data_IF_634698523831
#
_entry.id   IF_634698523831
#
_cell.length_a   1.000
_cell.length_b   1.000
_cell.length_c   1.000
_cell.angle_alpha   90.00
_cell.angle_beta   90.00
_cell.angle_gamma   90.00
#
_symmetry.space_group_name_H-M   'P 1'
#
loop_
_entity.id
_entity.type
_entity.pdbx_description
1 polymer ?
#
# COMPACT_ATOMS: atom_id res chain seq x y z
N UNK A 1 8.38 -6.71 -4.44
CA UNK A 1 7.62 -5.25 -5.03
C UNK A 1 5.97 -5.95 -3.77
N UNK A 2 5.62 -4.39 -3.23
CA UNK A 2 4.58 -3.88 -2.74
C UNK A 2 4.13 -2.86 -3.06
N UNK A 3 2.63 -3.17 -3.47
CA UNK A 3 1.56 -2.05 -3.85
C UNK A 3 1.52 -1.18 -2.69
N UNK A 4 1.42 0.13 -2.35
CA UNK A 4 0.38 0.33 -1.43
C UNK A 4 -0.95 1.08 -2.12
N UNK A 5 -1.87 1.09 -0.70
CA UNK A 5 -3.44 1.48 -1.73
C UNK A 5 -3.62 2.84 -1.32
N UNK A 6 -4.42 3.11 -1.59
CA UNK A 6 -5.06 4.81 -0.94
C UNK A 6 -4.78 5.06 0.28
N UNK A 7 -4.96 4.62 1.52
CA UNK A 7 -5.02 4.55 3.14
C UNK A 7 -3.30 4.61 3.52
N UNK A 8 -2.85 3.85 2.57
CA UNK A 8 -1.18 4.02 3.37
C UNK A 8 -0.97 5.73 2.79
N UNK A 9 -1.22 5.88 1.52
CA UNK A 9 -0.86 7.63 1.23
C UNK A 9 -1.31 8.22 1.90
N UNK A 10 -2.56 8.45 2.21
CA UNK A 10 -3.33 9.47 3.15
C UNK A 10 -3.06 9.14 4.60
N UNK A 11 -2.32 8.23 5.04
CA UNK A 11 -1.84 8.07 6.43
C UNK A 11 -0.16 8.87 6.90
N UNK A 12 0.56 9.07 5.56
CA UNK A 12 1.74 9.64 5.42
C UNK A 12 1.86 10.83 5.23
N UNK A 13 0.84 11.82 4.87
CA UNK A 13 0.09 12.95 4.47
C UNK A 13 -0.63 13.67 5.53
N UNK A 14 -0.94 13.16 6.47
CA UNK A 14 -2.13 13.04 7.44
C UNK A 14 -1.03 13.96 8.47
N UNK A 15 -1.73 15.45 8.79
CA UNK A 15 -1.29 16.15 9.97
C UNK A 15 -0.68 15.04 11.20
N UNK A 16 -0.57 13.96 11.81
CA UNK A 16 -1.06 13.18 13.02
C UNK A 16 -1.04 11.98 12.21
N UNK A 17 -0.14 11.72 11.42
CA UNK A 17 0.67 10.10 11.10
C UNK A 17 0.80 9.15 12.43
N UNK A 18 0.50 7.88 12.70
CA UNK A 18 0.71 6.51 13.39
C UNK A 18 1.68 6.41 12.96
N UNK A 19 3.08 6.37 14.16
CA UNK A 19 4.20 6.03 14.22
C UNK A 19 4.27 4.56 13.46
N UNK A 20 3.67 3.74 13.50
CA UNK A 20 3.83 2.43 13.46
C UNK A 20 3.43 2.23 11.80
N UNK A 21 2.91 3.02 11.31
CA UNK A 21 3.15 3.21 9.52
C UNK A 21 4.16 3.93 8.72
N UNK A 22 4.73 4.80 9.55
CA UNK A 22 6.14 5.88 9.10
C UNK A 22 7.26 4.54 9.66
N UNK A 23 6.87 4.33 10.73
CA UNK A 23 7.84 3.23 10.89
C UNK A 23 8.50 1.80 10.10
N UNK A 24 7.10 1.18 9.38
CA UNK A 24 7.14 0.51 8.68
C UNK A 24 7.53 0.82 7.06
N UNK A 25 6.79 1.98 6.94
CA UNK A 25 7.50 2.68 5.59
C UNK A 25 8.98 2.40 5.44
N UNK A 26 9.92 3.53 6.20
CA UNK A 26 10.92 4.00 6.69
C UNK A 26 11.76 2.17 6.79
N UNK A 27 11.38 1.08 6.84
CA UNK A 27 11.91 -0.16 6.66
C UNK A 27 11.58 -0.82 5.49
N UNK A 28 11.41 -0.26 4.57
CA UNK A 28 11.07 -0.98 3.53
C UNK A 28 12.09 -0.32 2.45
N UNK A 29 12.63 -0.87 1.42
CA UNK A 29 12.89 0.06 0.22
C UNK A 29 12.05 0.73 -0.48
N UNK A 30 12.63 1.84 -0.74
CA UNK A 30 11.59 2.52 -1.23
C UNK A 30 11.86 2.25 -3.17
N UNK A 31 12.35 1.52 -3.89
CA UNK A 31 12.26 1.03 -4.93
C UNK A 31 11.44 0.19 -5.42
N UNK A 32 11.44 -1.21 -4.07
CA UNK A 32 10.42 -1.62 -4.05
C UNK A 32 8.56 -1.25 -4.04
N UNK A 33 8.17 -0.45 -3.47
CA UNK A 33 6.70 0.36 -3.58
C UNK A 33 6.15 1.15 -4.62
N UNK A 34 5.23 0.48 -4.81
CA UNK A 34 4.78 0.92 -6.04
C UNK A 34 2.95 1.68 -5.75
N UNK A 35 2.97 2.44 -6.73
CA UNK A 35 1.27 2.34 -6.63
C UNK A 35 0.81 2.09 -7.97
N UNK A 36 -0.60 2.29 -7.81
CA UNK A 36 -1.75 1.65 -8.90
C UNK A 36 -2.32 2.49 -9.32
N UNK A 37 -3.05 2.53 -10.63
CA UNK A 37 -3.90 3.80 -11.54
C UNK A 37 -5.18 3.90 -10.56
N UNK A 38 -5.13 2.89 -10.00
CA UNK A 38 -5.91 3.24 -8.85
C UNK A 38 -6.17 3.74 -7.47
N UNK A 39 -5.28 3.43 -6.96
CA UNK A 39 -4.45 4.37 -6.03
C UNK A 39 -4.35 6.05 -5.99
N UNK A 40 -3.89 6.56 -7.05
CA UNK A 40 -4.06 7.65 -8.14
C UNK A 40 -5.12 8.43 -8.05
N UNK A 41 -6.51 7.11 -8.51
CA UNK A 41 -7.60 8.02 -8.72
C UNK A 41 -8.10 8.20 -7.60
N UNK A 42 -7.81 7.20 -6.51
CA UNK A 42 -8.84 7.49 -4.91
C UNK A 42 -7.60 8.80 -4.07
N UNK A 43 -6.67 9.04 -4.56
CA UNK A 43 -5.86 10.23 -3.96
C UNK A 43 -6.41 11.76 -4.35
N UNK A 44 -6.74 11.28 -5.76
CA UNK A 44 -7.39 12.46 -6.64
C UNK A 44 -8.83 12.87 -6.37
N UNK A 45 -9.53 11.53 -6.01
CA UNK A 45 -11.16 11.60 -5.45
C UNK A 45 -11.16 12.05 -4.43
N UNK A 46 -10.02 11.75 -2.94
CA UNK A 46 -9.83 12.50 -1.58
C UNK A 46 -9.66 14.40 -1.97
N UNK A 47 -8.95 14.47 -3.00
CA UNK A 47 -8.57 16.25 -2.93
C UNK A 47 -10.15 16.81 -3.19
N UNK A 48 -10.77 16.45 -4.15
CA UNK A 48 -11.80 16.89 -4.96
C UNK A 48 -12.79 16.55 -3.81
N UNK A 49 -12.56 15.54 -2.60
CA UNK A 49 -14.40 15.63 -1.65
C UNK A 49 -13.36 16.48 -0.58
N UNK A 50 -12.43 17.29 -0.32
CA UNK A 50 -11.81 18.04 0.35
C UNK A 50 -13.32 18.97 0.91
N UNK A 51 -13.74 19.91 2.05
CA UNK A 51 -13.55 20.97 1.60
C UNK A 51 -13.53 22.38 0.36
N UNK A 52 -14.15 23.35 0.64
CA UNK A 52 -14.19 24.34 -0.26
C UNK A 52 -13.32 25.33 0.28
N UNK A 53 -12.92 25.59 1.86
CA UNK A 53 -11.67 25.95 2.08
C UNK A 53 -10.10 25.72 2.33
N UNK A 54 -10.17 23.38 2.03
CA UNK A 54 -8.90 23.54 2.05
C UNK A 54 -8.25 23.65 1.05
N UNK A 55 -7.33 23.78 0.66
CA UNK A 55 -6.15 24.24 -0.01
C UNK A 55 -5.77 22.86 -1.24
N UNK A 56 -6.90 22.45 -2.21
CA UNK A 56 -7.30 21.72 -2.78
C UNK A 56 -5.93 21.93 -4.12
N UNK A 57 -5.64 22.95 -4.80
CA UNK A 57 -4.71 22.96 -5.76
C UNK A 57 -3.52 22.56 -4.89
N UNK A 58 -3.06 22.64 -3.77
CA UNK A 58 -1.89 23.00 -2.71
C UNK A 58 -1.04 21.32 -2.69
N UNK A 59 -2.32 20.51 -2.43
CA UNK A 59 -2.44 18.83 -2.20
C UNK A 59 -2.80 18.01 -3.78
N UNK A 60 -3.03 18.68 -4.59
CA UNK A 60 -2.96 18.32 -6.03
C UNK A 60 -1.75 18.49 -6.73
N UNK A 61 -0.66 19.47 -5.84
CA UNK A 61 0.18 19.73 -6.84
C UNK A 61 1.28 18.86 -6.38
N UNK A 62 1.60 18.66 -5.05
CA UNK A 62 1.92 17.51 -3.69
C UNK A 62 1.91 16.42 -4.75
N UNK A 63 0.90 15.88 -4.52
CA UNK A 63 0.53 14.74 -5.43
C UNK A 63 1.10 14.49 -6.55
N UNK A 64 1.38 15.35 -7.43
CA UNK A 64 1.82 15.18 -8.46
C UNK A 64 3.06 15.21 -8.78
N UNK A 65 3.46 16.14 -7.75
CA UNK A 65 5.15 15.87 -7.36
C UNK A 65 5.50 14.35 -6.87
N UNK A 66 4.84 13.83 -6.35
CA UNK A 66 5.63 12.56 -5.79
C UNK A 66 4.68 12.01 -6.82
N UNK A 67 4.48 11.88 -7.23
CA UNK A 67 3.59 10.73 -8.67
C UNK A 67 5.01 11.16 -9.60
N UNK A 68 5.41 12.02 -9.87
CA UNK A 68 6.26 11.98 -11.21
C UNK A 68 7.86 11.92 -10.66
N UNK A 69 7.82 12.33 -9.29
CA UNK A 69 9.64 12.53 -8.70
C UNK A 69 9.30 10.99 -7.83
N UNK A 70 8.95 10.88 -6.94
CA UNK A 70 9.07 10.02 -6.37
C UNK A 70 8.84 8.71 -6.79
N UNK A 71 7.94 8.07 -7.51
CA UNK A 71 7.12 7.15 -7.93
C UNK A 71 6.97 7.24 -9.60
N UNK A 72 7.90 7.95 -10.05
CA UNK A 72 8.20 7.52 -11.65
C UNK A 72 8.72 5.85 -11.97
N UNK A 73 8.13 5.57 -12.63
CA UNK A 73 8.12 4.59 -13.42
C UNK A 73 7.20 3.32 -12.55
N UNK A 74 7.14 3.26 -11.36
CA UNK A 74 6.37 2.55 -10.39
C UNK A 74 5.05 2.94 -10.00
N UNK A 75 4.29 3.32 -11.15
CA UNK A 75 2.65 3.52 -11.43
C UNK A 75 2.49 2.29 -12.42
N UNK A 76 1.38 1.25 -11.65
CA UNK A 76 0.90 0.19 -12.68
C UNK A 76 -0.36 0.31 -13.19
N UNK A 77 -0.50 -0.15 -13.88
CA UNK A 77 -2.52 0.15 -14.23
C UNK A 77 -3.12 -1.10 -14.06
N UNK A 78 -4.44 -0.82 -14.19
CA UNK A 78 -4.88 -1.65 -14.53
C UNK A 78 -4.98 -2.39 -15.93
N UNK A 79 -4.42 -3.10 -16.62
CA UNK A 79 -4.19 -3.63 -18.04
C UNK A 79 -4.69 -5.06 -18.22
N UNK A 80 -4.80 -4.89 -19.23
CA UNK A 80 -5.15 -6.64 -20.20
C UNK A 80 -4.85 -7.55 -19.29
N UNK A 81 -3.56 -7.94 -18.77
CA UNK A 81 -2.94 -8.87 -18.65
C UNK A 81 -2.93 -8.53 -17.32
N UNK A 82 -3.66 -7.73 -16.01
CA UNK A 82 -3.99 -8.02 -14.81
C UNK A 82 -5.63 -8.12 -15.05
N UNK A 83 -6.51 -7.91 -16.12
CA UNK A 83 -8.26 -8.26 -16.23
C UNK A 83 -7.89 -9.44 -16.28
N UNK A 84 -7.25 -10.28 -16.26
CA UNK A 84 -6.95 -11.59 -16.72
C UNK A 84 -7.35 -12.18 -15.59
N UNK A 85 -6.96 -11.81 -14.67
CA UNK A 85 -6.80 -12.40 -12.93
C UNK A 85 -8.28 -12.10 -12.47
N UNK A 86 -8.97 -11.31 -13.15
CA UNK A 86 -10.11 -10.62 -12.26
C UNK A 86 -11.47 -11.84 -12.27
N UNK A 87 -11.45 -12.15 -13.13
CA UNK A 87 -12.53 -13.77 -12.91
C UNK A 87 -12.25 -14.40 -12.04
N UNK A 88 -11.12 -14.89 -11.73
CA UNK A 88 -10.36 -15.32 -10.60
C UNK A 88 -10.66 -14.66 -9.22
N UNK A 89 -10.42 -13.85 -8.93
CA UNK A 89 -10.90 -13.05 -7.40
C UNK A 89 -12.24 -12.53 -7.30
N UNK A 90 -13.02 -12.51 -8.74
CA UNK A 90 -14.37 -11.97 -8.31
C UNK A 90 -14.95 -13.50 -8.01
N UNK A 91 -14.58 -14.69 -8.42
CA UNK A 91 -15.18 -16.08 -7.99
C UNK A 91 -15.22 -16.99 -6.63
N UNK A 92 -13.59 -16.15 -6.30
CA UNK A 92 -13.21 -16.45 -4.74
C UNK A 92 -13.94 -15.70 -3.96
N UNK A 93 -14.39 -14.34 -4.33
CA UNK A 93 -15.02 -13.12 -3.49
C UNK A 93 -16.58 -14.16 -3.58
N UNK A 94 -16.83 -14.79 -4.25
CA UNK A 94 -18.23 -15.13 -4.24
C UNK A 94 -18.45 -15.71 -3.57
N UNK A 95 -17.27 -17.26 -3.72
CA UNK A 95 -17.48 -18.52 -2.81
C UNK A 95 -16.87 -18.30 -0.88
N UNK A 96 -16.20 -16.95 -0.71
CA UNK A 96 -15.96 -16.42 0.22
C UNK A 96 -16.94 -15.54 0.85
N UNK A 97 -18.46 -15.61 0.26
CA UNK A 97 -19.36 -14.36 0.73
C UNK A 97 -19.27 -13.43 1.46
N UNK A 98 -18.09 -13.12 0.23
CA UNK A 98 -17.33 -11.59 0.43
C UNK A 98 -17.97 -10.58 -0.64
N UNK A 99 -18.68 -9.69 -0.33
CA UNK A 99 -19.11 -8.94 -1.64
C UNK A 99 -17.82 -7.98 -1.68
N UNK A 100 -16.60 -7.91 -2.72
CA UNK A 100 -15.85 -7.20 -3.24
C UNK A 100 -16.31 -6.03 -4.57
N UNK A 101 -16.29 -4.62 -4.32
CA UNK A 101 -16.23 -3.09 -5.34
C UNK A 101 -15.38 -3.84 -6.43
N UNK A 102 -15.91 -3.31 -7.64
CA UNK A 102 -15.13 -3.62 -8.84
C UNK A 102 -13.26 -2.84 -8.52
N UNK A 103 -13.52 -1.73 -7.75
CA UNK A 103 -12.21 -1.33 -7.89
C UNK A 103 -11.50 -2.17 -6.58
N UNK A 104 -11.87 -2.98 -5.55
CA UNK A 104 -11.38 -3.80 -4.88
C UNK A 104 -11.01 -5.22 -5.93
N UNK A 105 -11.73 -5.81 -6.80
CA UNK A 105 -11.29 -6.90 -7.57
C UNK A 105 -10.31 -6.70 -8.22
N UNK A 106 -10.28 -5.01 -8.79
CA UNK A 106 -9.16 -4.59 -9.78
C UNK A 106 -7.92 -5.00 -9.34
N UNK A 107 -8.24 -3.83 -8.14
CA UNK A 107 -6.88 -3.69 -7.09
C UNK A 107 -5.88 -5.05 -7.09
N UNK A 108 -7.01 -6.30 -6.27
CA UNK A 108 -6.38 -7.62 -6.37
C UNK A 108 -6.11 -7.91 -7.53
N UNK A 109 -6.30 -7.96 -8.68
CA UNK A 109 -5.69 -8.57 -9.68
C UNK A 109 -4.45 -7.45 -10.18
N UNK A 110 -4.36 -6.46 -10.13
CA UNK A 110 -2.76 -5.99 -10.30
C UNK A 110 -2.06 -7.08 -9.40
N UNK A 111 -2.48 -6.94 -8.11
CA UNK A 111 -1.80 -8.03 -6.91
C UNK A 111 -1.14 -8.99 -7.47
N UNK A 112 -2.02 -9.73 -7.88
CA UNK A 112 -2.12 -11.36 -8.49
C UNK A 112 -0.72 -11.00 -9.46
N UNK A 113 -1.31 -10.26 -10.65
CA UNK A 113 -0.71 -10.04 -12.03
C UNK A 113 1.10 -9.68 -11.65
N UNK A 114 1.29 -8.96 -10.57
CA UNK A 114 2.54 -8.43 -10.69
C UNK A 114 3.04 -9.28 -9.35
N UNK A 115 2.68 -10.56 -8.48
CA UNK A 115 3.42 -11.28 -7.83
C UNK A 115 3.29 -10.63 -6.41
N UNK A 116 2.55 -8.88 -6.44
CA UNK A 116 3.25 -8.54 -5.21
C UNK A 116 2.06 -8.65 -3.76
N UNK A 117 2.91 -7.99 -3.00
CA UNK A 117 2.50 -7.53 -1.21
C UNK A 117 0.96 -6.50 -1.72
N UNK A 118 -0.30 -6.54 -0.95
CA UNK A 118 -1.01 -5.19 -0.61
C UNK A 118 -0.45 -4.88 0.58
N UNK A 119 -0.34 -3.80 0.89
CA UNK A 119 -0.41 -3.08 1.88
C UNK A 119 -1.54 -1.92 2.13
N UNK A 120 -2.43 -2.28 3.07
CA UNK A 120 -3.50 -1.48 3.32
C UNK A 120 -4.18 -1.59 4.54
N UNK A 121 -4.49 -0.89 4.93
CA UNK A 121 -5.86 -0.93 6.38
C UNK A 121 -6.96 -1.62 6.67
N UNK A 122 -7.34 -1.97 5.24
CA UNK A 122 -8.74 -3.58 5.08
C UNK A 122 -8.01 -5.04 4.42
N UNK A 123 -7.15 -4.99 5.19
CA UNK A 123 -6.46 -6.58 5.00
C UNK A 123 -7.70 -7.53 4.79
N UNK A 124 -8.61 -7.97 5.83
CA UNK A 124 -9.29 -8.65 5.61
C UNK A 124 -10.58 -8.72 4.54
N UNK A 125 -10.53 -7.89 4.32
CA UNK A 125 -10.98 -7.74 2.68
C UNK A 125 -10.73 -8.42 1.48
N UNK A 126 -9.08 -8.70 1.31
CA UNK A 126 -8.74 -9.55 0.38
C UNK A 126 -7.90 -10.85 1.26
N UNK A 127 -8.62 -11.73 1.92
CA UNK A 127 -7.87 -12.77 2.57
C UNK A 127 -8.24 -14.28 1.96
N UNK A 128 -9.26 -14.20 0.79
CA UNK A 128 -9.52 -15.21 0.53
C UNK A 128 -9.03 -15.01 -0.95
N UNK A 129 -8.11 -14.06 -1.42
CA UNK A 129 -7.92 -13.30 -3.08
C UNK A 129 -6.94 -14.57 -3.30
N UNK A 130 -6.17 -14.75 -1.90
CA UNK A 130 -4.42 -15.40 -2.45
C UNK A 130 -3.34 -14.15 -2.56
N UNK A 131 -3.83 -12.88 -2.41
CA UNK A 131 -2.85 -12.13 -2.68
C UNK A 131 -2.09 -11.55 -1.19
N UNK A 132 -0.55 -11.72 -0.75
CA UNK A 132 0.10 -11.65 0.30
C UNK A 132 -0.28 -10.25 1.15
N UNK A 133 -0.88 -9.97 2.25
CA UNK A 133 -1.36 -8.79 2.77
C UNK A 133 -0.51 -8.15 3.60
N UNK A 134 -0.32 -6.87 3.97
CA UNK A 134 0.58 -6.29 4.74
C UNK A 134 0.07 -5.57 5.54
N UNK A 135 -0.22 -5.30 6.75
CA UNK A 135 -1.15 -4.53 6.98
C UNK A 135 0.12 -3.34 8.47
N UNK A 136 -0.03 -2.36 7.99
CA UNK A 136 1.38 -1.43 8.65
C UNK A 136 0.98 -0.93 10.20
N UNK A 137 -0.87 -0.52 10.26
CA UNK A 137 -1.26 -0.99 11.66
C UNK A 137 -0.61 -1.68 12.42
N UNK A 138 -0.92 -2.80 12.44
CA UNK A 138 -1.05 -4.14 12.99
C UNK A 138 0.64 -4.16 13.01
N UNK A 139 0.85 -4.11 14.43
CA UNK A 139 2.15 -3.91 15.41
C UNK A 139 3.09 -5.20 15.17
N UNK A 140 3.80 -4.79 13.78
CA UNK A 140 4.63 -5.97 13.55
C UNK A 140 6.01 -5.80 14.21
N UNK A 141 5.80 -6.97 15.26
CA UNK A 141 7.20 -7.11 15.79
C UNK A 141 8.47 -7.18 15.50
N UNK A 142 9.04 -5.97 15.86
CA UNK A 142 10.67 -5.90 15.00
C UNK A 142 10.95 -7.34 14.78
N UNK A 143 11.60 -7.33 13.73
CA UNK A 143 12.40 -8.65 13.32
C UNK A 143 13.62 -8.70 14.24
N UNK A 144 13.30 -9.83 14.94
CA UNK A 144 14.14 -10.43 16.08
C UNK A 144 15.85 -10.40 15.60
N UNK A 145 16.39 -10.07 14.68
CA UNK A 145 17.56 -10.30 13.50
C UNK A 145 18.33 -8.86 13.79
N UNK A 146 17.43 -7.56 13.55
CA UNK A 146 18.29 -6.26 14.37
C UNK A 146 18.45 -6.17 16.23
N UNK A 147 17.61 -6.88 16.71
CA UNK A 147 18.41 -6.36 18.43
C UNK A 147 19.23 -7.72 18.40
N UNK A 148 19.04 -8.64 18.17
CA UNK A 148 20.19 -9.73 17.90
C UNK A 148 21.53 -9.31 17.63
N UNK A 149 21.72 -8.66 16.15
CA UNK A 149 22.68 -7.89 15.90
C UNK A 149 23.56 -6.78 16.56
N UNK A 150 22.54 -5.94 17.40
CA UNK A 150 22.72 -5.22 18.15
C UNK A 150 23.51 -5.20 19.72
N UNK A 151 22.79 -6.52 19.99
CA UNK A 151 23.37 -7.51 21.20
C UNK A 151 24.71 -8.09 20.56
N UNK A 152 24.92 -8.67 20.06
CA UNK A 152 26.28 -9.14 19.63
C UNK A 152 27.10 -8.89 19.14
N UNK A 153 27.02 -7.04 18.51
CA UNK A 153 27.79 -5.27 18.67
C UNK A 153 28.05 -5.22 19.90
N UNK A 154 27.67 -4.71 20.63
CA UNK A 154 27.30 -4.86 22.14
C UNK A 154 28.50 -6.05 23.01
N UNK A 155 27.83 -7.31 23.09
CA UNK A 155 28.75 -8.50 23.42
C UNK A 155 30.37 -8.01 23.30
N UNK A 156 30.11 -8.28 21.54
CA UNK A 156 31.80 -8.34 21.05
C UNK A 156 32.65 -7.35 21.65
N UNK A 157 32.42 -6.38 22.33
CA UNK A 157 33.00 -5.30 22.82
C UNK A 157 33.51 -5.32 24.18
N UNK A 158 32.98 -5.79 24.98
CA UNK A 158 33.44 -6.33 26.39
C UNK A 158 34.16 -7.72 26.58
N UNK A 159 35.15 -8.40 25.43
CA UNK A 159 35.98 -9.09 25.61
C UNK A 159 36.99 -8.34 25.59
#
# INVERSE_FOLDING_TARGET
MIILNTAIILEMISPKPQKTVLQWLDAQDAAQLYLTSLTVAGLFVWVEDLPEDAPKTAFADALLDMLNQDFAGRLLSFDAASALHFPRVATLSKQANVAMTERETQLAAICLQHQASLATDGSERFTHTGITLINPWDVAETPRWREEAAEYYVMSRKS
#
